data_IF_317681401126
#
_entry.id   IF_317681401126
#
_cell.length_a   1.000
_cell.length_b   1.000
_cell.length_c   1.000
_cell.angle_alpha   90.00
_cell.angle_beta   90.00
_cell.angle_gamma   90.00
#
_symmetry.space_group_name_H-M   'P 1'
#
loop_
_entity.id
_entity.type
_entity.pdbx_description
1 polymer ?
#
# COMPACT_ATOMS: atom_id res chain seq x y z
N UNK A 1 2.76 17.97 4.53
CA UNK A 1 3.36 17.61 3.64
C UNK A 1 3.62 16.18 2.29
N UNK A 2 4.10 16.09 1.50
CA UNK A 2 3.89 14.76 0.77
C UNK A 2 5.48 13.75 0.88
N UNK A 3 5.49 12.45 1.33
CA UNK A 3 7.14 11.17 1.75
C UNK A 3 6.14 10.29 1.24
N UNK A 4 7.28 10.44 -0.12
CA UNK A 4 6.80 8.76 -0.70
C UNK A 4 8.04 8.24 -1.07
N UNK A 5 8.23 6.77 -0.73
CA UNK A 5 9.42 5.63 -0.74
C UNK A 5 8.94 4.92 -1.93
N UNK A 6 9.83 4.74 -2.56
CA UNK A 6 9.64 3.61 -3.58
C UNK A 6 10.54 2.27 -2.88
N UNK A 7 9.89 1.41 -2.55
CA UNK A 7 10.53 -0.11 -2.64
C UNK A 7 10.23 -0.38 -3.98
N UNK A 8 11.81 -0.68 -4.61
CA UNK A 8 11.80 -1.74 -5.40
C UNK A 8 11.58 -2.82 -4.86
N UNK A 9 10.47 -3.45 -5.23
CA UNK A 9 10.46 -4.53 -4.59
C UNK A 9 10.56 -5.84 -5.72
N UNK A 10 12.19 -6.37 -6.10
CA UNK A 10 12.68 -7.84 -7.26
C UNK A 10 12.66 -8.79 -6.30
N UNK A 11 11.52 -9.07 -5.55
CA UNK A 11 11.91 -10.24 -4.68
C UNK A 11 10.46 -11.14 -4.68
N UNK A 12 11.01 -11.91 -5.63
CA UNK A 12 10.10 -13.68 -5.89
C UNK A 12 9.05 -13.47 -5.68
N UNK A 13 7.69 -12.65 -6.34
CA UNK A 13 6.34 -13.27 -6.65
C UNK A 13 6.83 -14.30 -7.02
N UNK A 14 6.71 -15.72 -6.83
CA UNK A 14 6.06 -16.68 -7.19
C UNK A 14 5.06 -15.99 -7.72
N UNK A 15 4.88 -15.23 -8.78
CA UNK A 15 3.83 -15.60 -9.86
C UNK A 15 3.12 -16.59 -10.00
N UNK A 16 2.16 -16.91 -9.33
CA UNK A 16 1.07 -18.35 -9.35
C UNK A 16 0.32 -17.59 -10.66
N UNK A 17 0.78 -17.77 -12.10
CA UNK A 17 -0.73 -17.73 -12.63
C UNK A 17 -2.07 -18.64 -12.64
N UNK A 18 -2.51 -18.41 -12.52
CA UNK A 18 -4.17 -18.85 -11.59
C UNK A 18 -4.66 -19.32 -12.76
N UNK A 19 -4.86 -20.09 -13.69
CA UNK A 19 -5.61 -20.69 -14.78
C UNK A 19 -6.73 -20.66 -13.98
N UNK A 20 -7.96 -19.27 -14.31
CA UNK A 20 -9.10 -19.37 -13.84
C UNK A 20 -9.68 -20.91 -14.51
N UNK A 21 -10.15 -21.99 -14.34
CA UNK A 21 -10.75 -22.99 -15.10
C UNK A 21 -11.91 -23.79 -14.16
N UNK A 22 -12.49 -23.87 -14.02
CA UNK A 22 -13.32 -24.54 -13.32
C UNK A 22 -13.63 -26.22 -12.18
N UNK A 23 -12.36 -26.07 -11.89
CA UNK A 23 -12.01 -27.59 -11.15
C UNK A 23 -10.83 -27.28 -10.22
N UNK A 24 -10.93 -28.19 -9.37
CA UNK A 24 -10.42 -28.22 -7.91
C UNK A 24 -8.51 -28.99 -7.94
N UNK A 25 -7.89 -28.56 -6.84
CA UNK A 25 -7.26 -29.74 -6.19
C UNK A 25 -5.75 -29.53 -6.80
N UNK A 26 -5.13 -28.76 -7.08
CA UNK A 26 -3.53 -28.62 -7.57
C UNK A 26 -2.73 -28.51 -6.11
N UNK A 27 -1.72 -28.93 -5.85
CA UNK A 27 -0.50 -28.52 -5.08
C UNK A 27 0.23 -27.31 -5.39
N UNK A 28 0.75 -26.80 -4.60
CA UNK A 28 1.03 -25.37 -4.97
C UNK A 28 2.37 -25.49 -5.88
N UNK A 29 3.32 -26.32 -5.17
CA UNK A 29 4.10 -26.56 -6.57
C UNK A 29 4.09 -26.52 -7.60
N UNK A 30 3.21 -27.33 -8.02
CA UNK A 30 2.64 -27.99 -9.27
C UNK A 30 1.93 -27.11 -10.29
N UNK A 31 1.39 -25.70 -9.68
CA UNK A 31 0.65 -24.37 -10.42
C UNK A 31 1.94 -23.79 -10.34
N UNK A 32 3.12 -23.52 -9.81
CA UNK A 32 3.98 -23.04 -10.42
C UNK A 32 4.45 -23.65 -11.65
N UNK A 33 4.87 -24.75 -11.52
CA UNK A 33 5.57 -25.19 -12.86
C UNK A 33 4.53 -24.98 -14.20
N UNK A 34 3.29 -24.98 -13.92
CA UNK A 34 2.64 -24.74 -15.12
C UNK A 34 2.49 -23.27 -15.73
N UNK A 35 2.42 -22.37 -14.24
CA UNK A 35 2.14 -21.00 -14.85
C UNK A 35 3.47 -20.53 -15.75
N UNK A 36 4.51 -21.44 -14.84
CA UNK A 36 6.31 -21.32 -15.78
C UNK A 36 5.79 -21.48 -17.35
N UNK A 37 5.93 -22.66 -17.97
CA UNK A 37 5.63 -23.38 -18.47
C UNK A 37 4.74 -22.99 -19.82
N UNK A 38 2.96 -22.18 -19.35
CA UNK A 38 2.10 -21.43 -19.96
C UNK A 38 2.80 -19.87 -20.65
N UNK A 39 3.47 -19.54 -19.25
CA UNK A 39 4.05 -18.41 -19.98
C UNK A 39 5.32 -17.85 -21.34
N UNK A 40 5.73 -19.21 -20.64
CA UNK A 40 7.04 -19.67 -21.66
C UNK A 40 6.14 -19.28 -22.95
N UNK A 41 5.45 -20.39 -23.49
CA UNK A 41 4.68 -20.35 -24.71
C UNK A 41 4.05 -19.31 -24.85
N UNK A 42 3.48 -17.93 -24.11
CA UNK A 42 2.90 -16.98 -24.65
C UNK A 42 3.66 -16.29 -24.61
N UNK A 43 4.87 -16.23 -24.09
CA UNK A 43 5.95 -15.37 -25.02
C UNK A 43 6.28 -15.36 -26.23
N UNK A 44 6.53 -16.78 -26.37
CA UNK A 44 7.57 -17.34 -27.61
C UNK A 44 6.75 -17.29 -29.06
N UNK A 45 5.64 -16.07 -28.75
CA UNK A 45 4.47 -16.30 -29.88
C UNK A 45 3.64 -17.14 -31.13
N UNK A 46 4.75 -18.56 -31.09
CA UNK A 46 4.02 -20.04 -31.50
C UNK A 46 3.12 -20.39 -30.78
N UNK A 47 1.36 -19.16 -30.49
CA UNK A 47 0.36 -19.82 -30.06
C UNK A 47 -0.18 -20.25 -31.00
N UNK A 48 -1.07 -21.53 -30.81
CA UNK A 48 -2.41 -21.90 -31.09
C UNK A 48 -3.40 -21.12 -30.67
N UNK A 49 -4.27 -20.43 -31.47
CA UNK A 49 -5.57 -19.85 -30.92
C UNK A 49 -6.51 -20.26 -29.92
N UNK A 50 -6.30 -21.34 -29.26
CA UNK A 50 -6.63 -21.69 -27.97
C UNK A 50 -5.96 -21.05 -26.77
N UNK A 51 -4.58 -20.30 -27.51
CA UNK A 51 -4.25 -20.13 -25.85
C UNK A 51 -3.98 -19.28 -25.88
N UNK A 52 -4.39 -17.95 -27.24
CA UNK A 52 -4.49 -16.53 -27.00
C UNK A 52 -5.81 -15.86 -26.06
N UNK A 53 -6.77 -17.02 -26.20
CA UNK A 53 -8.13 -16.80 -25.27
C UNK A 53 -7.75 -16.86 -24.02
N UNK A 54 -6.67 -16.96 -23.72
CA UNK A 54 -6.31 -17.26 -22.19
C UNK A 54 -6.22 -15.78 -21.09
N UNK A 55 -7.09 -15.51 -20.67
CA UNK A 55 -6.88 -14.26 -19.35
C UNK A 55 -6.15 -14.81 -18.12
N UNK A 56 -4.61 -14.38 -18.35
CA UNK A 56 -4.03 -14.32 -17.37
C UNK A 56 -3.64 -13.25 -16.46
N UNK A 57 -4.14 -13.87 -15.25
CA UNK A 57 -3.71 -12.09 -14.22
C UNK A 57 -3.01 -12.39 -13.27
N UNK A 58 -2.06 -11.91 -13.29
CA UNK A 58 -0.84 -12.07 -11.43
C UNK A 58 -1.75 -11.34 -10.29
N UNK A 59 -1.27 -12.02 -9.21
CA UNK A 59 -2.15 -12.07 -8.09
C UNK A 59 -0.57 -11.68 -6.87
N UNK A 60 -1.24 -11.07 -5.77
CA UNK A 60 -0.17 -11.02 -4.77
C UNK A 60 -0.36 -12.32 -3.72
N UNK A 61 0.88 -12.74 -3.43
CA UNK A 61 0.77 -14.15 -2.69
C UNK A 61 0.90 -13.95 -1.00
N UNK A 62 1.45 -12.70 -0.33
CA UNK A 62 1.32 -12.67 0.90
C UNK A 62 1.12 -11.08 0.95
N UNK A 63 -0.10 -10.83 2.34
CA UNK A 63 -0.39 -9.92 2.79
C UNK A 63 0.61 -8.56 3.12
N UNK A 64 0.03 -7.64 2.10
CA UNK A 64 1.12 -6.36 2.49
C UNK A 64 -0.17 -5.06 3.50
N UNK A 65 1.24 -4.65 4.45
CA UNK A 65 0.87 -3.99 5.31
C UNK A 65 1.82 -2.68 6.23
N UNK A 66 1.15 -2.25 7.00
CA UNK A 66 2.11 -1.21 7.89
C UNK A 66 1.79 -1.39 9.28
N UNK A 67 3.10 -1.23 10.06
CA UNK A 67 2.78 -1.40 11.67
C UNK A 67 1.96 -0.78 12.08
N UNK A 68 1.30 -0.98 13.47
CA UNK A 68 0.80 -0.13 14.41
C UNK A 68 1.76 1.27 15.07
N UNK A 69 1.38 1.99 15.74
CA UNK A 69 2.45 2.51 16.24
C UNK A 69 2.68 1.82 17.85
N UNK A 70 3.97 1.78 17.89
CA UNK A 70 4.87 0.77 18.62
C UNK A 70 5.17 -0.30 18.08
N UNK A 71 5.09 -0.80 16.51
CA UNK A 71 5.47 -2.20 16.06
C UNK A 71 5.09 -2.91 16.57
N UNK A 72 4.00 -3.14 17.06
CA UNK A 72 3.45 -4.57 17.56
C UNK A 72 2.86 -5.27 16.62
N UNK A 73 1.48 -5.04 16.10
CA UNK A 73 0.60 -5.32 15.20
C UNK A 73 0.73 -4.70 13.90
N UNK A 74 1.10 -5.58 12.77
CA UNK A 74 0.87 -5.36 11.53
C UNK A 74 -0.92 -5.08 11.04
N UNK A 75 -0.65 -4.07 10.16
CA UNK A 75 -2.32 -3.83 9.41
C UNK A 75 -2.05 -3.92 7.91
N UNK A 76 -3.01 -5.18 7.74
CA UNK A 76 -3.27 -5.51 6.05
C UNK A 76 -3.37 -4.48 5.46
N UNK A 77 -3.16 -4.07 4.07
CA UNK A 77 -4.28 -2.97 3.63
C UNK A 77 -4.06 -3.97 2.24
N UNK A 78 -3.01 -4.99 1.81
CA UNK A 78 -3.73 -5.27 0.85
C UNK A 78 -3.77 -6.52 0.53
N UNK A 79 -4.55 -7.79 0.53
CA UNK A 79 -5.31 -8.87 0.86
C UNK A 79 -4.16 -10.15 -0.10
N UNK A 80 -3.97 -10.88 0.59
CA UNK A 80 -3.31 -12.09 -0.57
C UNK A 80 -4.17 -12.33 -1.45
N UNK A 81 -3.97 -12.85 -2.89
CA UNK A 81 -4.31 -13.53 -4.05
C UNK A 81 -5.27 -11.58 -4.59
N UNK A 82 -4.89 -10.70 -4.37
CA UNK A 82 -5.39 -9.54 -5.24
C UNK A 82 -4.65 -9.24 -6.63
N UNK A 83 -5.55 -9.18 -7.03
CA UNK A 83 -5.32 -9.35 -8.89
C UNK A 83 -4.25 -7.74 -9.24
N UNK A 84 -2.84 -7.96 -10.11
CA UNK A 84 -2.58 -6.92 -10.21
C UNK A 84 -2.69 -6.22 -11.44
N UNK A 85 -2.45 -5.13 -11.59
CA UNK A 85 -2.29 -3.68 -10.82
C UNK A 85 -3.16 -3.65 -9.66
N UNK A 86 -2.82 -3.16 -8.60
CA UNK A 86 -3.73 -2.48 -7.52
C UNK A 86 -3.39 -1.29 -7.20
N UNK A 87 -4.21 -0.54 -6.66
CA UNK A 87 -4.33 0.87 -5.66
C UNK A 87 -5.27 0.90 -4.27
N UNK A 88 -4.50 0.83 -3.59
CA UNK A 88 -5.69 1.28 -2.34
C UNK A 88 -4.93 2.29 -1.22
N UNK A 89 -5.86 2.64 -0.90
CA UNK A 89 -5.40 4.34 -0.18
C UNK A 89 -6.53 3.70 1.39
N UNK A 90 -5.38 4.09 2.44
CA UNK A 90 -5.91 4.24 3.78
C UNK A 90 -5.63 5.29 4.69
N UNK A 91 -6.50 6.19 5.36
CA UNK A 91 -6.29 6.74 6.14
C UNK A 91 -5.55 6.24 7.77
N UNK A 92 -4.41 6.81 8.15
CA UNK A 92 -4.09 6.53 9.49
C UNK A 92 -4.02 8.17 10.22
N UNK A 93 -3.66 7.67 11.63
CA UNK A 93 -3.68 8.90 12.64
C UNK A 93 -2.48 8.87 13.72
N UNK A 94 -2.39 10.22 13.89
CA UNK A 94 -1.40 9.85 15.17
C UNK A 94 -1.64 9.43 16.12
N UNK A 95 -1.06 8.59 16.69
CA UNK A 95 -1.31 8.01 18.33
C UNK A 95 -0.89 8.25 19.42
N UNK A 96 -0.45 9.42 19.24
CA UNK A 96 0.08 10.22 20.95
C UNK A 96 -0.40 11.65 20.32
N UNK A 97 -0.20 12.35 21.72
CA UNK A 97 -0.39 13.53 21.52
C UNK A 97 0.71 14.60 21.33
N UNK A 98 0.69 15.87 20.51
CA UNK A 98 1.91 16.46 20.68
C UNK A 98 3.18 15.86 19.20
N UNK A 99 2.43 15.08 18.80
CA UNK A 99 3.67 13.72 17.62
C UNK A 99 4.15 14.87 17.00
N UNK A 100 5.46 14.89 17.31
CA UNK A 100 6.44 15.84 16.33
C UNK A 100 6.73 14.89 14.96
N UNK A 101 6.40 13.45 14.71
CA UNK A 101 6.88 12.74 13.86
C UNK A 101 6.10 11.39 14.18
N UNK A 102 5.94 10.59 12.83
CA UNK A 102 5.48 9.79 12.51
C UNK A 102 5.92 9.13 11.57
N UNK A 103 6.37 7.62 12.09
CA UNK A 103 6.97 6.39 10.87
C UNK A 103 5.72 5.24 10.69
N UNK A 104 5.35 4.81 9.41
CA UNK A 104 5.03 3.80 8.99
C UNK A 104 6.05 2.76 8.35
N UNK A 105 6.57 1.62 8.95
CA UNK A 105 6.93 0.83 8.52
C UNK A 105 6.65 -0.33 7.71
N UNK A 106 6.90 -0.24 6.15
CA UNK A 106 5.84 -1.29 5.19
C UNK A 106 6.72 -3.12 5.27
N UNK A 107 5.21 -3.67 5.65
CA UNK A 107 6.00 -5.15 6.05
C UNK A 107 5.26 -6.01 4.94
N UNK A 108 5.40 -7.44 5.05
CA UNK A 108 4.87 -8.48 4.30
C UNK A 108 5.05 -10.06 4.77
N UNK A 109 3.67 -10.60 5.04
CA UNK A 109 3.60 -11.49 6.07
C UNK A 109 2.29 -11.78 6.16
N UNK A 110 1.89 -12.71 6.95
CA UNK A 110 0.31 -13.45 7.16
C UNK A 110 0.32 -13.35 8.80
N UNK A 111 1.57 -12.77 9.77
CA UNK A 111 1.29 -12.53 10.84
C UNK A 111 0.49 -11.85 11.69
N UNK A 112 -0.39 -11.38 12.82
CA UNK A 112 -0.70 -9.94 13.42
C UNK A 112 0.57 -9.61 13.70
N UNK A 113 1.55 -9.90 14.62
CA UNK A 113 2.61 -9.35 15.10
C UNK A 113 3.42 -9.11 13.98
N UNK A 114 4.00 -7.50 14.39
CA UNK A 114 5.44 -7.18 13.30
C UNK A 114 6.79 -7.74 12.89
N UNK A 115 7.10 -8.49 14.76
CA UNK A 115 8.47 -8.89 14.75
C UNK A 115 8.34 -10.15 13.72
N UNK A 116 7.19 -10.72 13.64
CA UNK A 116 7.09 -12.07 12.79
C UNK A 116 6.64 -11.66 11.38
N UNK A 117 6.87 -11.04 10.65
CA UNK A 117 6.96 -10.55 9.53
C UNK A 117 8.10 -9.89 8.98
N UNK A 118 8.05 -9.90 7.83
CA UNK A 118 9.34 -8.89 6.79
C UNK A 118 9.59 -7.41 6.47
N UNK A 119 10.11 -7.11 6.98
CA UNK A 119 9.92 -5.40 6.81
C UNK A 119 10.52 -4.77 5.72
N UNK A 120 9.73 -4.29 4.40
CA UNK A 120 10.36 -4.13 3.30
C UNK A 120 10.70 -2.67 3.64
N UNK A 121 10.25 -1.51 4.25
CA UNK A 121 10.95 -0.22 4.06
C UNK A 121 10.22 0.39 5.18
N UNK A 122 10.84 1.81 5.26
CA UNK A 122 10.55 2.81 6.06
C UNK A 122 9.75 4.27 5.74
N UNK A 123 9.04 4.38 6.02
CA UNK A 123 8.25 6.33 5.45
C UNK A 123 8.24 6.82 7.02
N UNK A 124 9.18 7.78 7.17
CA UNK A 124 9.21 8.66 8.20
C UNK A 124 8.84 10.01 7.76
N UNK A 125 8.01 10.54 8.27
CA UNK A 125 7.20 12.15 8.08
C UNK A 125 7.97 12.96 9.44
N UNK A 126 8.44 13.69 9.13
CA UNK A 126 8.65 15.00 10.63
C UNK A 126 7.99 16.23 10.53
N UNK A 127 8.55 16.96 11.44
CA UNK A 127 7.88 18.34 11.13
C UNK A 127 6.61 18.38 11.30
N UNK A 128 5.45 17.53 12.07
CA UNK A 128 4.25 17.58 11.77
C UNK A 128 3.61 18.55 13.00
N UNK A 129 2.80 19.30 12.59
CA UNK A 129 2.02 20.22 13.46
C UNK A 129 1.27 19.36 15.05
N UNK A 130 1.95 19.77 16.13
CA UNK A 130 1.56 19.22 17.17
C UNK A 130 0.54 19.58 17.44
N UNK A 131 -0.66 18.30 17.42
CA UNK A 131 -1.72 18.70 17.88
C UNK A 131 -2.11 17.15 18.77
N UNK A 132 -3.58 17.06 19.10
CA UNK A 132 -4.06 16.13 19.64
C UNK A 132 -4.01 14.86 19.15
N UNK A 133 -4.05 13.61 19.87
CA UNK A 133 -3.86 12.32 18.99
C UNK A 133 -5.08 12.40 18.62
N UNK A 134 -4.56 11.51 16.86
CA UNK A 134 -6.22 11.32 16.18
C UNK A 134 -6.71 12.67 15.34
N UNK A 135 -6.38 13.92 15.74
CA UNK A 135 -6.54 14.94 14.91
C UNK A 135 -5.78 14.86 13.16
N UNK A 136 -4.72 14.44 13.35
CA UNK A 136 -3.63 14.54 12.20
C UNK A 136 -3.35 13.33 11.24
N UNK A 137 -4.01 13.52 10.57
CA UNK A 137 -4.42 12.24 9.38
C UNK A 137 -3.40 12.24 8.26
N UNK A 138 -2.87 11.00 7.90
CA UNK A 138 -2.47 10.05 6.61
C UNK A 138 -3.20 9.56 6.01
N UNK A 139 -3.15 10.01 4.56
CA UNK A 139 -3.33 9.23 3.59
C UNK A 139 -2.17 8.22 2.91
N UNK A 140 -2.04 7.01 3.75
CA UNK A 140 -1.37 6.47 3.09
C UNK A 140 -1.69 5.26 1.48
N UNK A 141 -1.18 5.21 0.54
CA UNK A 141 -1.42 4.91 -0.74
C UNK A 141 -0.53 3.57 -0.87
N UNK A 142 -0.91 2.69 -0.76
CA UNK A 142 -0.39 0.99 -1.76
C UNK A 142 -0.70 0.99 -2.70
N UNK A 143 0.18 1.28 -3.90
CA UNK A 143 0.39 1.06 -5.30
C UNK A 143 1.40 -0.41 -6.06
N UNK A 144 0.55 -1.12 -7.22
CA UNK A 144 1.58 -2.22 -7.51
C UNK A 144 1.01 -2.07 -8.62
N UNK A 145 2.14 -1.95 -9.61
CA UNK A 145 1.96 -1.72 -10.81
C UNK A 145 2.36 -2.75 -11.97
N UNK A 146 1.90 -2.93 -13.02
CA UNK A 146 2.14 -4.29 -13.71
C UNK A 146 3.75 -4.89 -13.63
N UNK A 147 4.60 -3.89 -13.28
CA UNK A 147 5.99 -4.46 -13.12
C UNK A 147 6.06 -5.43 -12.07
N UNK A 148 5.11 -5.74 -11.30
CA UNK A 148 4.92 -5.87 -9.64
C UNK A 148 5.72 -4.90 -9.04
N UNK A 149 6.11 -3.49 -9.21
CA UNK A 149 6.70 -2.58 -8.47
C UNK A 149 5.72 -1.94 -7.25
N UNK A 150 6.37 -2.18 -5.82
CA UNK A 150 5.59 -1.74 -4.72
C UNK A 150 6.04 -0.08 -4.29
N UNK A 151 4.75 0.76 -4.82
CA UNK A 151 4.94 1.87 -4.28
C UNK A 151 4.36 2.31 -3.28
N UNK A 152 4.80 2.91 -2.19
CA UNK A 152 4.17 3.16 -0.82
C UNK A 152 4.39 4.85 -0.59
N UNK A 153 3.58 5.82 -0.70
CA UNK A 153 3.41 7.27 -0.57
C UNK A 153 2.24 7.48 0.76
N UNK A 154 3.33 8.40 1.73
CA UNK A 154 2.54 8.59 2.71
C UNK A 154 2.21 10.42 2.50
N UNK A 155 1.04 10.92 2.29
CA UNK A 155 0.39 12.41 2.32
C UNK A 155 -0.05 13.08 3.65
N UNK A 156 0.06 13.75 4.19
CA UNK A 156 -0.25 14.49 5.55
C UNK A 156 -1.71 15.29 5.52
N UNK A 157 -2.55 14.96 5.24
CA UNK A 157 -3.74 15.45 5.26
C UNK A 157 -4.31 16.56 6.08
N UNK A 158 -3.27 17.62 6.20
CA UNK A 158 -3.50 18.56 7.32
C UNK A 158 -4.13 20.18 6.99
N UNK A 159 -5.45 20.01 6.91
CA UNK A 159 -6.27 21.47 7.28
C UNK A 159 -6.89 21.20 8.12
N UNK A 160 -7.50 21.79 9.35
CA UNK A 160 -8.23 22.16 10.14
C UNK A 160 -7.83 23.46 10.95
N UNK A 161 -6.60 24.22 11.46
CA UNK A 161 -6.70 25.33 12.07
C UNK A 161 -6.50 26.67 11.23
N UNK A 162 -6.34 26.57 9.62
CA UNK A 162 -5.80 27.75 8.61
C UNK A 162 -7.75 28.75 8.66
N UNK A 163 -8.33 28.29 8.80
CA UNK A 163 -10.01 29.19 8.57
C UNK A 163 -10.78 29.28 9.59
N UNK A 164 -10.38 29.26 10.94
CA UNK A 164 -10.81 29.78 12.43
C UNK A 164 -10.26 31.23 12.40
N UNK A 165 -9.50 31.44 12.36
CA UNK A 165 -8.59 32.90 12.97
C UNK A 165 -8.71 34.28 12.01
N UNK A 166 -9.41 33.80 10.60
CA UNK A 166 -9.65 34.52 9.98
C UNK A 166 -10.36 35.84 9.13
N UNK A 167 -11.76 35.22 10.36
CA UNK A 167 -12.76 35.65 10.22
C UNK A 167 -13.45 37.29 10.68
N UNK A 168 -12.77 37.04 11.78
CA UNK A 168 -13.38 38.51 12.96
C UNK A 168 -12.72 39.14 13.31
N UNK A 169 -11.12 39.58 12.91
CA UNK A 169 -10.26 40.54 13.41
C UNK A 169 -10.03 42.12 12.60
N UNK A 170 -10.87 42.10 11.83
CA UNK A 170 -10.18 43.02 10.89
C UNK A 170 -11.59 44.13 10.29
N UNK A 171 -12.60 43.92 10.30
CA UNK A 171 -13.67 44.57 9.67
C UNK A 171 -14.25 45.86 10.73
N UNK A 172 -13.40 46.28 11.88
CA UNK A 172 -14.13 47.08 12.64
C UNK A 172 -12.95 48.07 13.24
N UNK A 173 -12.71 49.01 12.08
CA UNK A 173 -12.12 50.30 12.85
C UNK A 173 -11.63 50.76 11.19
N UNK A 174 -12.40 52.30 10.92
CA UNK A 174 -12.23 53.74 9.93
C UNK A 174 -12.67 54.06 9.54
N UNK A 175 -13.83 54.41 10.36
CA UNK A 175 -14.75 55.60 9.59
C UNK A 175 -14.93 56.67 10.52
N UNK A 176 -13.95 57.84 10.76
CA UNK A 176 -14.34 58.98 11.47
C UNK A 176 -13.83 59.72 10.90
N UNK A 177 -15.07 60.52 10.15
CA UNK A 177 -14.72 61.99 9.51
C UNK A 177 -13.68 63.00 8.51
#
# INVERSE_FOLDING_TARGET
MKKTIIINFKFNLVIIYVYISNNNNNSENTAVVYGEAIQAVYLSSSLSESIKSLNLQDVILLLLGVDSSGGITTYFIIKRNSPIPIKKTVTRVTCHDNQSSVRFRVCQGERSLVKDNTILGELTIERIIKAPRGETEFDLTFEIDKNCILNVSAVERSIKLLFRVMKEDNIKKKLVV
#
